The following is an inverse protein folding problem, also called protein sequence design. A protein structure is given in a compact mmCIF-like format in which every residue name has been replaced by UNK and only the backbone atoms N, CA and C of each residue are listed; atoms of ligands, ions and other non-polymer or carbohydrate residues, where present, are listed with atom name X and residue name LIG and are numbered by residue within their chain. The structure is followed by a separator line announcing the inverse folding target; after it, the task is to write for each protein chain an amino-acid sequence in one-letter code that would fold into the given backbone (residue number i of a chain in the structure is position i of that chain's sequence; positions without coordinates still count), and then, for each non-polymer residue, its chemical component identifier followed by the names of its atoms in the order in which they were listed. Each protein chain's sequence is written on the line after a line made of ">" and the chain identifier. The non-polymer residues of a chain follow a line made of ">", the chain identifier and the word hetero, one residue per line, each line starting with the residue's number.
data_IF_942038092929
#
_entry.id   IF_942038092929
#
_cell.length_a   1.000
_cell.length_b   1.000
_cell.length_c   1.000
_cell.angle_alpha   90.00
_cell.angle_beta   90.00
_cell.angle_gamma   90.00
#
_symmetry.space_group_name_H-M   'P 1'
#
loop_
_entity.id
_entity.type
_entity.pdbx_description
1 polymer ?
#
# COMPACT_ATOMS: atom_id res chain seq x y z
N UNK A 1 -24.69 6.26 -6.96
CA UNK A 1 -23.42 5.44 -6.43
C UNK A 1 -23.40 3.84 -6.15
N UNK A 2 -22.23 3.15 -6.35
CA UNK A 2 -22.69 1.58 -5.88
C UNK A 2 -21.71 2.05 -4.49
N UNK A 3 -21.86 0.33 -3.63
CA UNK A 3 -20.85 0.61 -3.01
C UNK A 3 -19.63 0.67 -2.60
N UNK A 4 -18.74 -0.04 -3.92
CA UNK A 4 -17.43 0.14 -4.48
C UNK A 4 -17.06 1.74 -4.75
N UNK A 5 -17.82 2.41 -4.84
CA UNK A 5 -17.58 3.79 -5.18
C UNK A 5 -17.80 4.93 -3.75
N UNK A 6 -18.72 4.35 -3.17
CA UNK A 6 -19.15 5.08 -1.68
C UNK A 6 -17.89 4.41 -0.42
N UNK A 7 -16.81 3.53 -0.74
CA UNK A 7 -15.81 2.85 -0.34
C UNK A 7 -14.50 4.10 -0.74
N UNK A 8 -14.43 3.50 -2.11
CA UNK A 8 -13.83 4.68 -2.19
C UNK A 8 -13.44 6.33 -2.35
N UNK A 9 -14.48 6.99 -2.18
CA UNK A 9 -14.47 7.92 -1.75
C UNK A 9 -14.33 8.21 -0.20
N UNK A 10 -14.89 7.43 0.57
CA UNK A 10 -14.32 7.08 1.69
C UNK A 10 -13.35 7.37 2.41
N UNK A 11 -12.07 6.42 1.71
CA UNK A 11 -11.10 6.21 1.65
C UNK A 11 -10.02 7.64 1.26
N UNK A 12 -11.02 7.99 0.55
CA UNK A 12 -10.06 9.12 -0.18
C UNK A 12 -10.13 10.59 0.62
N UNK A 13 -11.57 10.29 1.16
CA UNK A 13 -11.67 11.41 2.54
C UNK A 13 -11.59 11.34 3.56
N UNK A 14 -10.92 10.21 4.04
CA UNK A 14 -9.74 9.68 5.39
C UNK A 14 -8.30 9.96 5.09
N UNK A 15 -7.99 9.33 4.06
CA UNK A 15 -6.36 9.74 3.52
C UNK A 15 -6.10 11.07 3.31
N UNK A 16 -7.30 11.91 2.87
CA UNK A 16 -7.11 13.24 2.96
C UNK A 16 -6.22 14.34 3.39
N UNK A 17 -6.57 14.11 4.86
CA UNK A 17 -6.01 14.33 5.99
C UNK A 17 -4.34 14.26 6.15
N UNK A 18 -3.90 13.34 5.49
CA UNK A 18 -2.55 13.10 5.98
C UNK A 18 -1.83 13.38 4.68
N UNK A 19 -0.61 14.65 4.87
CA UNK A 19 -0.02 15.19 4.25
C UNK A 19 1.36 14.33 3.19
N UNK A 20 1.22 14.77 2.05
CA UNK A 20 2.01 14.15 0.83
C UNK A 20 1.39 12.76 0.23
N UNK A 21 0.77 12.07 1.19
CA UNK A 21 -0.06 10.39 1.17
C UNK A 21 -0.72 10.81 -0.78
N UNK A 22 -0.30 10.19 -1.47
CA UNK A 22 -0.58 9.94 -2.95
C UNK A 22 -1.59 9.04 -3.21
N UNK A 23 -1.57 7.67 -2.66
CA UNK A 23 -1.94 6.69 -3.01
C UNK A 23 -2.46 5.94 -2.03
N UNK A 24 -3.44 5.24 -1.74
CA UNK A 24 -4.38 3.96 -1.13
C UNK A 24 -3.94 3.27 -2.20
N UNK A 25 -3.61 2.19 -1.60
CA UNK A 25 -4.17 0.51 -2.72
C UNK A 25 -4.10 -0.71 -1.33
N UNK A 26 -5.78 -1.22 -1.69
CA UNK A 26 -6.02 -2.14 -1.09
C UNK A 26 -5.51 -3.93 -2.45
N UNK A 27 -4.72 -4.76 -2.07
CA UNK A 27 -4.47 -5.53 -3.25
C UNK A 27 -4.97 -7.11 -2.07
N UNK A 28 -4.57 -8.30 -2.59
CA UNK A 28 -4.67 -9.38 -2.69
C UNK A 28 -3.24 -9.87 -2.60
N UNK A 29 -3.15 -11.25 -2.38
CA UNK A 29 -2.35 -11.71 -1.69
C UNK A 29 -0.95 -11.83 -2.72
N UNK A 30 -1.17 -11.86 -4.26
CA UNK A 30 -0.55 -11.61 -5.19
C UNK A 30 -0.08 -10.01 -5.62
N UNK A 31 -0.58 -9.16 -4.84
CA UNK A 31 -0.32 -7.66 -4.89
C UNK A 31 -1.28 -7.55 -6.14
N UNK A 32 -2.19 -8.11 -6.52
CA UNK A 32 -3.61 -7.79 -7.37
C UNK A 32 -4.27 -6.46 -6.91
N UNK A 33 -4.42 -5.07 -7.42
CA UNK A 33 -5.01 -4.28 -6.80
C UNK A 33 -6.82 -4.56 -6.58
N UNK A 34 -7.17 -4.63 -5.68
CA UNK A 34 -8.45 -4.95 -5.13
C UNK A 34 -9.29 -3.57 -5.24
N UNK A 35 -8.70 -2.77 -4.53
CA UNK A 35 -9.21 -1.16 -4.30
C UNK A 35 -7.86 -0.24 -4.34
N UNK A 36 -8.31 0.85 -6.03
CA UNK A 36 -7.20 1.78 -5.74
C UNK A 36 -7.52 3.03 -5.80
N UNK A 37 -7.33 3.95 -4.84
CA UNK A 37 -7.77 5.25 -4.31
C UNK A 37 -6.36 6.11 -4.36
N UNK A 38 -6.48 7.26 -5.48
CA UNK A 38 -5.75 8.18 -6.08
C UNK A 38 -5.84 9.48 -4.94
N UNK A 39 -5.22 10.09 -3.80
CA UNK A 39 -5.53 11.26 -3.10
C UNK A 39 -4.92 12.89 -3.80
N UNK A 40 -3.47 12.08 -4.66
CA UNK A 40 -3.00 13.32 -4.69
C UNK A 40 -2.22 12.97 -6.06
N UNK A 41 -3.03 13.66 -7.35
CA UNK A 41 -2.46 13.06 -8.52
C UNK A 41 -1.25 14.00 -9.43
N UNK A 42 -0.51 14.84 -8.49
CA UNK A 42 0.24 15.62 -9.10
C UNK A 42 1.52 14.74 -8.95
N UNK A 43 1.84 13.57 -8.15
CA UNK A 43 2.36 12.63 -8.42
C UNK A 43 2.24 11.65 -9.25
N UNK A 44 2.53 11.52 -10.68
CA UNK A 44 2.88 10.70 -11.63
C UNK A 44 3.42 9.38 -11.39
N UNK A 45 3.47 8.95 -10.40
CA UNK A 45 3.95 7.56 -9.69
C UNK A 45 3.44 6.31 -9.65
N UNK A 46 2.64 5.75 -10.48
CA UNK A 46 2.33 4.51 -11.07
C UNK A 46 3.02 3.70 -9.73
N UNK A 47 2.69 3.31 -8.56
CA UNK A 47 3.02 2.08 -7.43
C UNK A 47 3.03 0.79 -8.87
N UNK A 48 3.89 0.56 -9.69
CA UNK A 48 4.05 -0.69 -10.50
C UNK A 48 3.55 -2.12 -9.47
N UNK A 49 2.75 -2.76 -10.16
CA UNK A 49 2.06 -4.09 -9.33
C UNK A 49 3.13 -4.94 -8.72
N UNK A 50 4.47 -5.01 -9.81
CA UNK A 50 5.88 -5.51 -9.13
C UNK A 50 6.45 -5.62 -7.72
N UNK A 51 5.98 -4.11 -7.60
CA UNK A 51 6.60 -3.75 -6.14
C UNK A 51 5.48 -4.42 -5.39
N UNK A 52 4.55 -4.22 -5.45
CA UNK A 52 3.15 -4.86 -5.01
C UNK A 52 3.18 -6.37 -4.47
N UNK A 53 3.95 -7.37 -5.87
CA UNK A 53 4.03 -8.73 -5.58
C UNK A 53 5.04 -8.88 -5.04
N UNK A 54 5.95 -8.51 -4.68
CA UNK A 54 7.26 -8.41 -3.83
C UNK A 54 7.04 -8.39 -2.35
N UNK A 55 5.38 -8.58 -2.15
CA UNK A 55 5.09 -8.50 -0.54
C UNK A 55 4.94 -10.22 -0.07
N UNK A 56 4.26 -11.16 -0.34
CA UNK A 56 4.14 -12.20 -0.33
C UNK A 56 5.33 -13.06 -0.11
N UNK A 57 6.49 -12.75 -0.62
CA UNK A 57 7.56 -13.34 -0.52
C UNK A 57 8.52 -13.06 0.49
N UNK A 58 8.08 -11.40 0.97
CA UNK A 58 8.62 -11.22 2.46
C UNK A 58 8.23 -11.84 3.40
N UNK A 59 7.09 -11.48 3.71
CA UNK A 59 6.22 -12.08 4.77
C UNK A 59 6.50 -13.23 4.88
N UNK A 60 6.45 -14.77 4.43
CA UNK A 60 6.92 -15.73 4.45
C UNK A 60 8.52 -15.90 5.02
N UNK A 61 9.18 -14.99 4.50
CA UNK A 61 10.49 -15.21 5.11
C UNK A 61 11.18 -14.40 6.34
N UNK A 62 10.17 -13.30 6.83
CA UNK A 62 10.12 -12.78 7.42
C UNK A 62 9.76 -13.51 9.02
N UNK A 63 8.86 -14.48 8.60
CA UNK A 63 8.20 -15.42 9.35
C UNK A 63 9.15 -16.60 10.30
N UNK A 64 10.15 -16.47 9.45
CA UNK A 64 11.34 -17.25 9.85
C UNK A 64 12.03 -16.69 11.05
N UNK A 65 11.96 -15.82 11.48
CA UNK A 65 12.88 -14.86 12.31
C UNK A 65 13.14 -15.01 13.75
N UNK A 66 11.54 -16.29 14.32
CA UNK A 66 11.39 -16.36 15.70
C UNK A 66 10.74 -15.40 16.13
N UNK A 67 10.39 -13.98 15.55
CA UNK A 67 10.15 -12.52 16.20
C UNK A 67 8.65 -12.24 16.20
N UNK A 68 7.77 -13.61 16.16
CA UNK A 68 6.75 -12.87 15.65
C UNK A 68 5.98 -12.96 14.66
N UNK A 69 4.90 -12.89 14.37
CA UNK A 69 3.98 -12.34 12.96
C UNK A 69 4.37 -10.79 12.49
N UNK A 70 4.71 -10.99 11.45
CA UNK A 70 4.61 -10.02 10.42
C UNK A 70 3.66 -9.24 10.68
N UNK A 71 3.25 -7.95 11.26
CA UNK A 71 1.64 -7.13 11.51
C UNK A 71 1.96 -6.01 10.19
N UNK A 72 2.89 -5.53 10.16
CA UNK A 72 2.98 -4.18 9.12
C UNK A 72 4.88 -4.18 8.81
N UNK A 73 4.85 -3.69 7.27
CA UNK A 73 6.32 -3.20 6.78
C UNK A 73 5.95 -1.93 6.22
N UNK A 74 7.42 -1.21 6.49
CA UNK A 74 7.28 0.62 6.46
C UNK A 74 9.05 -0.27 5.40
N UNK A 75 8.40 0.12 3.92
CA UNK A 75 9.65 0.70 2.93
C UNK A 75 9.83 1.97 2.65
N UNK A 76 11.19 2.63 2.69
CA UNK A 76 11.57 4.06 2.41
C UNK A 76 12.69 3.53 1.02
N UNK A 77 11.86 4.28 0.25
CA UNK A 77 12.71 4.17 -1.08
C UNK A 77 13.23 5.37 -1.60
N UNK A 78 14.25 5.81 -1.94
CA UNK A 78 14.80 7.14 -2.46
C UNK A 78 14.94 7.21 -3.85
N UNK A 79 14.36 8.07 -4.45
CA UNK A 79 14.66 7.64 -5.98
C UNK A 79 15.10 9.39 -6.17
N UNK A 80 16.10 9.35 -7.40
CA UNK A 80 16.29 10.78 -7.84
C UNK A 80 15.68 12.39 -7.44
N UNK A 81 14.02 12.32 -7.58
CA UNK A 81 13.03 13.56 -7.58
C UNK A 81 12.10 12.98 -6.24
N UNK A 82 12.73 12.40 -5.40
CA UNK A 82 11.73 12.35 -4.12
C UNK A 82 11.91 11.05 -3.26
N UNK A 83 11.52 11.09 -2.20
CA UNK A 83 11.63 10.17 -1.49
C UNK A 83 10.10 9.48 -1.25
N UNK A 84 9.86 8.00 -1.17
CA UNK A 84 8.35 7.58 -0.91
C UNK A 84 8.23 6.23 0.06
N UNK A 85 7.32 6.61 0.53
CA UNK A 85 7.36 5.46 2.12
C UNK A 85 6.13 4.66 1.72
N UNK A 86 6.70 3.40 1.67
CA UNK A 86 5.40 2.17 0.99
C UNK A 86 5.15 1.60 2.74
N UNK A 87 3.82 1.72 3.57
CA UNK A 87 3.35 1.22 4.12
C UNK A 87 2.87 0.01 4.27
N UNK A 88 3.26 -1.04 4.59
CA UNK A 88 2.09 -2.41 4.25
C UNK A 88 1.20 -2.85 5.33
N UNK A 89 0.27 -3.10 5.29
CA UNK A 89 -0.52 -4.04 6.96
C UNK A 89 -0.59 -5.38 6.09
N UNK A 90 -0.63 -6.38 6.91
CA UNK A 90 -0.38 -7.74 6.60
C UNK A 90 -1.81 -7.62 7.35
N UNK A 91 -2.32 -9.26 6.97
CA UNK A 91 -3.97 -9.76 7.80
C UNK A 91 -2.66 -11.05 8.32
N UNK A 92 -3.50 -10.68 9.74
CA UNK A 92 -2.89 -12.27 10.54
C UNK A 92 -4.22 -13.34 10.18
N UNK A 93 -3.56 -14.86 9.55
CA UNK A 93 -4.51 -15.53 9.14
C UNK A 93 -5.37 -15.85 10.23
#
# INVERSE_FOLDING_TARGET
>A
MNNLQKLQQHVVELASHVDQLHEVIFTDLDGVPILRCSIDSSAEMSIKTRLLASKALSTEKVGTLTIGDLKSAVFCYSQNQGQYIIVNFFREG
#
